data_IF_690839196917
#
_entry.id   IF_690839196917
#
_cell.length_a   1.000
_cell.length_b   1.000
_cell.length_c   1.000
_cell.angle_alpha   90.00
_cell.angle_beta   90.00
_cell.angle_gamma   90.00
#
_symmetry.space_group_name_H-M   'P 1'
#
loop_
_entity.id
_entity.type
_entity.pdbx_description
1 polymer ?
#
# COMPACT_ATOMS: atom_id res chain seq x y z
N UNK A 1 -1.55 -6.42 -26.56
CA UNK A 1 -1.23 -6.14 -25.60
C UNK A 1 0.36 -6.26 -25.34
N UNK A 2 1.35 -6.12 -25.25
CA UNK A 2 2.69 -5.81 -24.75
C UNK A 2 2.27 -6.72 -23.04
N UNK A 3 3.06 -7.58 -23.07
CA UNK A 3 3.12 -7.96 -21.53
C UNK A 3 4.04 -7.16 -20.36
N UNK A 4 3.52 -7.21 -19.02
CA UNK A 4 4.06 -6.31 -18.70
C UNK A 4 5.59 -7.07 -18.62
N UNK A 5 6.55 -6.04 -17.95
CA UNK A 5 7.66 -6.47 -17.74
C UNK A 5 8.00 -7.25 -16.48
N UNK A 6 7.17 -7.30 -15.70
CA UNK A 6 7.31 -7.96 -14.28
C UNK A 6 6.10 -8.81 -13.92
N UNK A 7 5.94 -9.58 -14.29
CA UNK A 7 4.82 -10.50 -12.93
C UNK A 7 4.67 -11.76 -12.99
N UNK A 8 4.17 -12.22 -11.81
CA UNK A 8 4.03 -13.63 -11.99
C UNK A 8 2.58 -15.30 -12.59
N UNK A 9 2.72 -15.70 -12.47
CA UNK A 9 1.39 -16.29 -12.96
C UNK A 9 0.38 -16.75 -12.01
N UNK A 10 -0.64 -16.69 -11.73
CA UNK A 10 -1.19 -16.68 -11.25
C UNK A 10 -1.33 -18.58 -10.23
N UNK A 11 -0.69 -18.73 -8.85
CA UNK A 11 -1.30 -19.95 -8.06
C UNK A 11 -2.41 -20.07 -7.21
N UNK A 12 -3.17 -20.63 -7.73
CA UNK A 12 -4.98 -20.95 -6.24
C UNK A 12 -4.18 -21.51 -5.19
N UNK A 13 -4.10 -21.02 -4.03
CA UNK A 13 -4.02 -21.67 -2.84
C UNK A 13 -5.79 -21.67 -1.94
N UNK A 14 -5.80 -22.38 -1.28
CA UNK A 14 -6.87 -22.14 -0.42
C UNK A 14 -6.00 -21.49 0.91
N UNK A 15 -6.41 -20.28 1.84
CA UNK A 15 -6.26 -19.25 2.08
C UNK A 15 -6.69 -19.97 3.67
N UNK A 16 -6.86 -21.03 3.74
CA UNK A 16 -8.10 -21.74 5.52
C UNK A 16 -8.80 -20.63 6.04
N UNK A 17 -9.43 -19.58 4.98
CA UNK A 17 -10.13 -18.60 5.47
C UNK A 17 -12.01 -18.34 5.14
N UNK A 18 -12.65 -19.27 5.56
CA UNK A 18 -14.24 -19.07 5.29
C UNK A 18 -14.26 -18.05 4.19
N UNK A 19 -14.21 -16.81 4.57
CA UNK A 19 -14.41 -15.16 3.26
C UNK A 19 -13.47 -15.23 2.62
N UNK A 20 -12.62 -15.95 2.31
CA UNK A 20 -12.13 -15.70 1.00
C UNK A 20 -12.23 -16.63 0.08
N UNK A 21 -12.60 -17.96 0.63
CA UNK A 21 -12.96 -18.87 -0.36
C UNK A 21 -13.46 -18.44 -2.02
N UNK A 22 -13.02 -19.18 -2.71
CA UNK A 22 -13.71 -19.38 -4.30
C UNK A 22 -13.66 -17.69 -4.78
N UNK A 23 -12.53 -16.97 -4.27
CA UNK A 23 -11.88 -15.43 -4.74
C UNK A 23 -11.02 -16.13 -5.37
N UNK A 24 -10.53 -15.68 -6.78
CA UNK A 24 -9.61 -15.80 -7.51
C UNK A 24 -8.42 -14.91 -6.85
N UNK A 25 -8.55 -13.26 -6.89
CA UNK A 25 -7.70 -12.70 -6.90
C UNK A 25 -6.86 -12.73 -5.18
N UNK A 26 -8.11 -13.37 -4.46
CA UNK A 26 -7.08 -13.61 -2.82
C UNK A 26 -6.80 -15.25 -3.31
N UNK A 27 -6.81 -15.86 -3.49
CA UNK A 27 -6.29 -17.52 -3.32
C UNK A 27 -4.79 -17.28 -4.46
N UNK A 28 -4.45 -16.37 -5.36
CA UNK A 28 -3.54 -16.38 -6.26
C UNK A 28 -2.53 -15.31 -5.34
N UNK A 29 -2.52 -14.47 -4.23
CA UNK A 29 -1.62 -13.90 -3.30
C UNK A 29 -0.75 -15.03 -2.65
N UNK A 30 0.59 -14.27 -1.85
CA UNK A 30 1.21 -15.00 -1.15
C UNK A 30 0.14 -15.49 0.00
N UNK A 31 0.29 -16.90 0.82
CA UNK A 31 -0.23 -17.07 1.70
C UNK A 31 -0.42 -16.43 2.51
N UNK A 32 -0.80 -16.30 3.92
CA UNK A 32 -0.85 -15.71 4.91
C UNK A 32 -0.07 -16.22 5.62
N UNK A 33 1.38 -15.74 6.17
CA UNK A 33 2.48 -16.10 6.42
C UNK A 33 2.38 -16.26 7.42
N UNK A 34 2.60 -17.03 7.96
CA UNK A 34 3.54 -17.80 9.66
C UNK A 34 4.54 -16.80 9.92
N UNK A 35 4.61 -16.25 11.51
CA UNK A 35 5.78 -15.37 11.89
C UNK A 35 6.98 -15.72 11.35
N UNK A 36 7.42 -17.30 11.49
CA UNK A 36 8.62 -17.42 10.95
C UNK A 36 8.92 -17.09 9.60
N UNK A 37 7.72 -17.55 8.47
CA UNK A 37 8.13 -16.98 7.27
C UNK A 37 8.49 -15.76 7.06
N UNK A 38 7.53 -15.03 7.85
CA UNK A 38 7.33 -13.80 7.77
C UNK A 38 8.79 -12.94 8.28
N UNK A 39 9.37 -13.56 9.25
CA UNK A 39 10.63 -12.98 9.63
C UNK A 39 11.60 -13.62 8.22
N UNK A 40 11.66 -14.47 7.96
CA UNK A 40 12.72 -14.99 7.37
C UNK A 40 12.52 -14.35 5.82
N UNK A 41 11.42 -13.81 5.32
CA UNK A 41 10.87 -12.88 4.16
C UNK A 41 11.81 -11.44 3.85
N UNK A 42 11.71 -10.41 5.67
CA UNK A 42 11.91 -9.25 6.03
C UNK A 42 13.34 -9.49 6.12
N UNK A 43 14.28 -10.82 6.81
CA UNK A 43 15.21 -10.37 7.48
C UNK A 43 16.17 -10.52 6.30
N UNK A 44 17.10 -8.88 6.42
CA UNK A 44 18.36 -8.90 5.56
C UNK A 44 19.28 -9.86 5.45
N UNK A 45 19.92 -9.89 3.59
CA UNK A 45 21.23 -11.10 3.89
C UNK A 45 22.30 -10.05 4.07
N UNK A 46 22.73 -10.50 5.03
CA UNK A 46 24.29 -10.05 5.49
C UNK A 46 25.65 -10.89 5.30
N UNK A 47 26.21 -10.84 4.08
CA UNK A 47 26.96 -12.05 3.71
C UNK A 47 28.67 -11.42 4.23
N UNK A 48 29.06 -12.01 5.17
CA UNK A 48 30.48 -11.31 6.15
C UNK A 48 31.16 -12.77 6.27
N UNK A 49 32.69 -12.46 6.25
CA UNK A 49 33.30 -13.48 6.31
C UNK A 49 34.56 -12.68 7.33
N UNK A 50 35.35 -13.55 8.86
CA UNK A 50 36.25 -13.43 9.39
C UNK A 50 36.91 -12.71 8.71
N UNK A 51 37.67 -12.92 7.92
CA UNK A 51 38.99 -12.59 6.97
C UNK A 51 38.48 -10.93 7.01
N UNK A 52 37.22 -10.55 6.62
CA UNK A 52 36.89 -8.83 6.60
C UNK A 52 37.51 -8.12 7.44
N UNK A 53 37.94 -8.95 8.48
CA UNK A 53 38.49 -8.72 9.99
C UNK A 53 40.20 -7.62 9.79
N UNK A 54 40.68 -8.55 8.72
CA UNK A 54 41.88 -8.31 8.38
C UNK A 54 42.19 -7.20 7.48
N UNK A 55 41.22 -6.85 6.54
CA UNK A 55 41.67 -5.62 5.77
C UNK A 55 41.76 -4.54 6.39
N UNK A 56 42.78 -3.57 5.57
CA UNK A 56 42.26 -2.32 5.32
C UNK A 56 41.58 -1.29 6.16
N UNK A 57 41.53 -0.19 6.64
CA UNK A 57 40.70 0.08 7.64
C UNK A 57 39.64 1.11 6.74
N UNK A 58 40.43 1.33 5.50
CA UNK A 58 39.22 2.19 4.96
C UNK A 58 38.38 1.13 4.10
N UNK A 59 39.01 0.00 3.63
CA UNK A 59 38.17 -1.20 2.94
C UNK A 59 36.91 -1.81 4.21
N UNK A 60 37.57 -1.78 5.27
CA UNK A 60 36.60 -2.29 6.60
C UNK A 60 35.13 -1.28 6.60
N UNK A 61 35.56 0.51 6.54
CA UNK A 61 34.78 1.36 6.28
C UNK A 61 33.17 1.42 5.54
N UNK A 62 34.10 0.48 3.84
CA UNK A 62 33.07 0.92 3.21
C UNK A 62 32.11 -0.90 2.83
N UNK A 63 32.24 -1.74 3.51
CA UNK A 63 32.35 -2.81 4.39
C UNK A 63 30.68 -2.82 5.02
N UNK A 64 30.95 -1.74 6.33
CA UNK A 64 30.06 -1.27 7.29
C UNK A 64 28.79 -0.33 6.72
N UNK A 65 29.77 0.51 5.53
CA UNK A 65 28.22 0.85 4.74
C UNK A 65 27.73 0.67 4.08
N UNK A 66 27.82 -0.54 3.34
CA UNK A 66 27.08 -1.73 2.26
C UNK A 66 25.87 -2.37 3.34
N UNK A 67 26.43 -2.67 4.66
CA UNK A 67 25.64 -3.01 5.79
C UNK A 67 24.31 -2.64 6.43
N UNK A 68 24.15 -0.84 5.66
CA UNK A 68 23.02 -0.28 5.51
C UNK A 68 21.76 -0.55 4.75
N UNK A 69 22.54 -0.76 3.38
CA UNK A 69 21.07 -1.82 2.50
C UNK A 69 20.69 -3.22 3.24
N UNK A 70 21.36 -4.08 3.55
CA UNK A 70 21.53 -5.51 3.25
C UNK A 70 21.02 -5.94 4.57
N UNK A 71 21.47 -5.01 5.85
CA UNK A 71 20.73 -6.07 7.20
C UNK A 71 19.72 -5.32 7.33
N UNK A 72 18.62 -6.43 7.97
CA UNK A 72 17.33 -6.04 8.70
C UNK A 72 17.27 -7.01 9.46
N UNK A 73 16.71 -6.28 10.51
CA UNK A 73 16.29 -6.95 11.44
C UNK A 73 14.54 -7.08 11.84
N UNK A 74 13.89 -7.81 11.72
CA UNK A 74 12.80 -7.64 11.82
C UNK A 74 12.08 -7.78 13.27
N UNK A 75 11.26 -6.58 13.55
CA UNK A 75 11.05 -6.32 14.80
C UNK A 75 9.24 -6.66 15.46
N UNK A 76 9.00 -5.95 16.53
CA UNK A 76 7.47 -6.62 16.42
C UNK A 76 6.30 -5.63 15.91
N UNK A 77 7.00 -4.49 15.97
CA UNK A 77 6.03 -3.25 14.92
C UNK A 77 5.99 -3.61 13.56
N UNK A 78 7.30 -4.07 12.91
CA UNK A 78 7.25 -4.69 11.17
C UNK A 78 6.27 -6.01 10.91
N UNK A 79 6.01 -6.79 11.99
CA UNK A 79 5.46 -8.03 12.41
C UNK A 79 3.77 -7.13 12.32
N UNK A 80 3.84 -6.36 13.05
CA UNK A 80 2.02 -5.45 12.97
C UNK A 80 1.66 -4.63 11.96
N UNK A 81 2.77 -4.03 11.38
CA UNK A 81 2.34 -3.10 10.20
C UNK A 81 2.33 -4.42 9.05
N UNK A 82 2.84 -5.35 8.83
CA UNK A 82 2.56 -6.35 7.63
C UNK A 82 1.45 -7.22 8.35
N UNK A 83 0.82 -7.45 9.24
CA UNK A 83 -0.23 -8.01 9.67
C UNK A 83 -1.75 -7.29 8.81
N UNK A 84 -1.58 -5.87 8.92
CA UNK A 84 -2.30 -4.99 8.90
C UNK A 84 -2.64 -4.62 7.15
N UNK A 85 -1.31 -4.67 6.45
CA UNK A 85 -1.07 -4.36 5.24
C UNK A 85 -1.69 -6.15 4.45
N UNK A 86 -1.13 -6.96 5.37
CA UNK A 86 -2.05 -8.42 4.67
C UNK A 86 -3.23 -8.60 4.64
N UNK A 87 -4.11 -7.82 5.86
CA UNK A 87 -5.47 -7.86 6.10
C UNK A 87 -6.09 -6.82 5.03
N UNK A 88 -5.35 -5.57 4.58
CA UNK A 88 -5.85 -4.62 3.52
C UNK A 88 -6.03 -4.92 2.12
N UNK A 89 -4.78 -5.60 2.13
CA UNK A 89 -4.98 -6.32 0.48
C UNK A 89 -5.60 -7.36 0.21
N UNK A 90 -6.06 -8.04 1.32
CA UNK A 90 -6.98 -8.84 0.87
C UNK A 90 -8.41 -8.80 0.97
N UNK A 91 -8.45 -7.68 1.68
CA UNK A 91 -10.11 -7.00 1.86
C UNK A 91 -10.40 -6.53 0.80
N UNK A 92 -9.27 -5.51 0.29
CA UNK A 92 -9.73 -4.62 -1.14
C UNK A 92 -10.23 -5.86 -2.26
N UNK A 93 -9.98 -7.53 -2.15
CA UNK A 93 -10.47 -8.09 -3.09
C UNK A 93 -12.19 -8.84 -2.60
N UNK A 94 -12.64 -8.60 -1.21
CA UNK A 94 -13.85 -9.57 -1.03
C UNK A 94 -15.03 -8.72 -1.73
N UNK A 95 -14.94 -7.80 -2.38
CA UNK A 95 -16.14 -6.58 -3.12
C UNK A 95 -16.39 -7.88 -4.10
N UNK A 96 -14.70 -8.31 -4.68
CA UNK A 96 -14.12 -8.05 -6.39
C UNK A 96 -14.03 -9.39 -6.65
N UNK A 97 -14.36 -10.27 -7.21
CA UNK A 97 -14.12 -11.56 -7.24
C UNK A 97 -14.92 -11.89 -9.56
N UNK A 98 -13.59 -12.78 -10.31
CA UNK A 98 -13.46 -12.92 -11.15
C UNK A 98 -14.83 -14.10 -12.06
N UNK A 99 -15.57 -14.68 -10.72
CA UNK A 99 -16.44 -16.15 -10.93
C UNK A 99 -17.50 -15.64 -10.86
N UNK A 100 -18.17 -14.64 -9.50
CA UNK A 100 -19.56 -14.55 -9.07
C UNK A 100 -20.12 -13.26 -9.37
N UNK A 101 -19.63 -12.32 -10.30
CA UNK A 101 -19.96 -11.23 -10.67
C UNK A 101 -19.70 -9.83 -10.34
N UNK A 102 -19.27 -10.26 -9.40
CA UNK A 102 -18.91 -8.65 -8.05
C UNK A 102 -18.16 -7.99 -8.97
N UNK A 103 -17.27 -8.40 -9.24
CA UNK A 103 -16.52 -7.55 -10.15
C UNK A 103 -17.11 -6.73 -11.67
N UNK A 104 -17.95 -7.17 -12.34
CA UNK A 104 -18.59 -6.55 -13.01
C UNK A 104 -19.62 -5.31 -12.71
N UNK A 105 -20.14 -5.51 -11.19
CA UNK A 105 -21.33 -4.56 -10.96
C UNK A 105 -20.48 -3.14 -10.18
N UNK A 106 -19.33 -3.46 -9.56
CA UNK A 106 -18.25 -2.51 -9.32
C UNK A 106 -17.36 -2.02 -11.00
N UNK A 107 -17.27 -2.53 -11.93
CA UNK A 107 -17.22 -1.65 -12.96
C UNK A 107 -18.38 -0.99 -13.37
N UNK A 108 -19.73 -1.70 -13.58
CA UNK A 108 -20.85 -0.69 -13.89
C UNK A 108 -21.00 0.39 -13.21
N UNK A 109 -21.16 0.27 -11.89
CA UNK A 109 -20.90 1.54 -11.02
C UNK A 109 -19.94 2.72 -11.22
N UNK A 110 -18.59 2.06 -11.78
CA UNK A 110 -17.76 3.51 -11.91
C UNK A 110 -18.28 3.82 -13.43
N UNK A 111 -18.15 2.97 -13.93
CA UNK A 111 -18.47 3.40 -15.57
C UNK A 111 -20.49 4.81 -14.97
N UNK A 112 -21.03 4.62 -14.61
CA UNK A 112 -22.09 5.27 -14.09
C UNK A 112 -21.43 6.55 -13.35
N UNK A 113 -21.08 6.58 -12.65
CA UNK A 113 -20.25 7.81 -12.60
C UNK A 113 -19.35 8.40 -12.83
N UNK A 114 -18.65 8.24 -13.90
CA UNK A 114 -17.95 8.73 -14.84
C UNK A 114 -18.70 9.24 -16.30
N UNK A 115 -19.72 8.38 -16.99
CA UNK A 115 -20.80 9.40 -17.26
C UNK A 115 -21.61 10.38 -16.58
N UNK A 116 -22.30 10.35 -15.79
CA UNK A 116 -23.33 11.21 -14.80
C UNK A 116 -22.50 12.34 -14.52
N UNK A 117 -21.06 12.03 -14.51
CA UNK A 117 -20.23 13.48 -13.74
C UNK A 117 -20.46 13.52 -12.74
N UNK A 118 -21.72 12.62 -11.30
CA UNK A 118 -21.49 12.19 -9.89
C UNK A 118 -21.23 11.61 -9.33
N UNK A 119 -20.23 11.63 -8.62
CA UNK A 119 -19.75 10.85 -7.45
C UNK A 119 -20.64 10.25 -6.58
N UNK A 120 -21.43 10.53 -6.11
CA UNK A 120 -23.21 10.34 -6.04
C UNK A 120 -24.07 9.27 -6.75
N UNK A 121 -23.57 9.21 -7.91
CA UNK A 121 -24.97 8.47 -8.81
C UNK A 121 -24.75 7.24 -8.51
N UNK A 122 -25.87 6.27 -9.44
CA UNK A 122 -26.60 5.07 -8.17
C UNK A 122 -25.69 4.32 -7.65
N UNK A 123 -25.36 3.73 -6.58
CA UNK A 123 -24.78 1.91 -6.58
C UNK A 123 -25.65 1.11 -6.46
N UNK A 124 -25.09 0.11 -7.22
CA UNK A 124 -26.64 -0.91 -6.93
C UNK A 124 -26.46 -1.18 -5.41
N UNK A 125 -27.65 -1.78 -4.94
CA UNK A 125 -27.99 -1.41 -3.50
C UNK A 125 -27.42 -1.94 -2.74
N UNK A 126 -26.24 -3.38 -2.84
CA UNK A 126 -25.97 -4.22 -2.43
C UNK A 126 -24.48 -4.06 -2.79
N UNK A 127 -23.76 -3.12 -3.24
CA UNK A 127 -22.06 -3.17 -3.41
C UNK A 127 -21.63 -3.29 -1.68
N UNK A 128 -20.66 -3.98 -1.72
CA UNK A 128 -20.35 -3.82 -0.37
C UNK A 128 -18.78 -2.77 -0.95
N UNK A 129 -18.65 -2.00 -0.12
CA UNK A 129 -17.56 -1.16 0.18
C UNK A 129 -16.05 -1.43 0.77
N UNK A 130 -15.01 -1.91 0.68
CA UNK A 130 -14.21 -2.64 0.94
C UNK A 130 -12.88 -1.03 1.86
N UNK A 131 -13.38 0.27 1.38
CA UNK A 131 -12.75 1.31 1.62
C UNK A 131 -12.36 1.52 3.30
N UNK A 132 -11.05 0.96 3.56
CA UNK A 132 -10.37 0.98 4.55
C UNK A 132 -9.35 2.02 4.68
N UNK A 133 -9.45 2.79 5.45
CA UNK A 133 -7.74 3.36 5.93
C UNK A 133 -6.72 2.93 6.77
N UNK A 134 -5.46 3.43 6.44
CA UNK A 134 -4.29 2.67 7.35
C UNK A 134 -3.45 3.99 7.15
N UNK A 135 -3.16 4.92 8.56
CA UNK A 135 -2.24 6.01 8.42
C UNK A 135 -0.71 5.31 9.36
N UNK A 136 0.08 5.50 8.89
CA UNK A 136 1.46 4.95 9.17
C UNK A 136 2.40 6.65 9.03
N UNK A 137 2.22 7.16 10.60
CA UNK A 137 3.09 8.57 10.77
C UNK A 137 4.13 8.35 11.61
N UNK A 138 5.39 9.00 11.05
CA UNK A 138 6.75 9.26 11.80
C UNK A 138 7.52 10.47 11.52
N UNK A 139 8.34 10.96 12.13
CA UNK A 139 9.75 11.03 11.82
C UNK A 139 10.28 10.87 10.42
N UNK A 140 10.87 11.80 9.56
CA UNK A 140 11.44 11.89 8.46
C UNK A 140 12.91 10.94 8.91
N UNK A 141 12.92 9.93 7.60
CA UNK A 141 14.26 9.42 7.57
C UNK A 141 14.05 8.00 9.37
N UNK A 142 12.97 7.92 9.72
CA UNK A 142 12.44 7.03 10.59
C UNK A 142 12.13 5.47 9.91
N UNK A 143 12.45 5.34 9.00
CA UNK A 143 12.38 3.94 7.93
C UNK A 143 10.91 3.34 7.44
N UNK A 144 10.29 4.52 7.48
CA UNK A 144 8.57 4.19 7.02
C UNK A 144 8.77 3.67 5.95
N UNK A 145 9.07 4.38 4.59
CA UNK A 145 8.94 4.04 3.40
C UNK A 145 10.00 2.64 3.22
N UNK A 146 10.80 2.48 3.61
CA UNK A 146 11.67 1.68 3.49
C UNK A 146 10.80 0.17 4.05
N UNK A 147 10.27 0.55 5.49
CA UNK A 147 9.78 -0.71 5.92
C UNK A 147 8.91 -1.23 5.22
N UNK A 148 7.84 -0.44 4.77
CA UNK A 148 7.17 -0.79 3.80
C UNK A 148 7.10 -1.37 2.34
N UNK A 149 8.06 -0.54 1.44
CA UNK A 149 8.89 -1.70 0.69
C UNK A 149 9.14 -2.83 0.53
N UNK A 150 9.97 -3.21 1.32
CA UNK A 150 10.33 -4.55 2.24
C UNK A 150 9.12 -5.26 2.39
N UNK A 151 8.14 -4.94 2.93
CA UNK A 151 6.80 -5.56 3.34
C UNK A 151 6.36 -6.26 1.94
N UNK A 152 5.79 -4.90 1.26
CA UNK A 152 5.37 -5.15 0.12
C UNK A 152 5.94 -5.75 -1.43
N UNK A 153 7.12 -5.96 -1.37
CA UNK A 153 7.99 -6.76 -1.70
C UNK A 153 7.94 -8.40 -1.86
N UNK A 154 7.51 -8.83 -0.20
CA UNK A 154 6.94 -10.00 -0.10
C UNK A 154 5.56 -10.62 -1.02
N UNK A 155 5.25 -9.57 -1.46
CA UNK A 155 3.89 -9.52 -2.55
C UNK A 155 4.07 -9.42 -3.78
N UNK A 156 3.75 -10.20 -4.57
CA UNK A 156 4.14 -10.59 -6.28
C UNK A 156 2.97 -9.27 -6.68
N UNK A 157 3.85 -8.04 -7.30
CA UNK A 157 2.92 -7.02 -7.66
C UNK A 157 2.20 -7.24 -8.61
N UNK A 158 2.67 -7.85 -9.41
CA UNK A 158 1.47 -8.05 -11.16
C UNK A 158 0.92 -9.84 -10.74
N UNK A 159 -0.05 -9.68 -11.23
CA UNK A 159 -0.31 -11.77 -10.91
C UNK A 159 -1.37 -11.75 -12.57
N UNK A 160 -0.67 -12.52 -13.15
CA UNK A 160 -1.95 -13.01 -14.33
C UNK A 160 -2.22 -14.06 -13.88
N UNK A 161 -3.71 -13.67 -14.56
CA UNK A 161 -4.62 -15.22 -14.78
C UNK A 161 -5.02 -15.72 -16.24
N UNK A 162 -4.11 -16.57 -16.05
CA UNK A 162 -4.10 -16.98 -17.47
C UNK A 162 -5.48 -17.36 -17.69
N UNK A 163 -6.18 -18.13 -16.97
CA UNK A 163 -7.44 -18.76 -17.29
C UNK A 163 -8.63 -17.31 -17.83
N UNK A 164 -8.15 -16.25 -16.76
CA UNK A 164 -9.39 -15.14 -17.19
C UNK A 164 -8.65 -13.92 -18.02
N UNK A 165 -7.47 -13.81 -18.75
CA UNK A 165 -6.96 -13.19 -19.43
C UNK A 165 -6.48 -12.06 -18.95
N UNK A 166 -6.29 -12.20 -17.81
CA UNK A 166 -6.62 -10.77 -16.15
C UNK A 166 -5.43 -10.58 -15.79
N UNK A 167 -4.87 -9.23 -15.50
CA UNK A 167 -3.38 -8.96 -14.47
C UNK A 167 -3.97 -8.15 -13.47
N UNK A 168 -3.82 -8.94 -12.94
CA UNK A 168 -3.94 -8.45 -10.96
C UNK A 168 -3.01 -7.24 -10.41
N UNK A 169 -3.47 -5.99 -9.95
CA UNK A 169 -2.43 -5.63 -9.36
C UNK A 169 -2.43 -5.63 -7.75
N UNK A 170 -1.48 -6.49 -6.86
CA UNK A 170 -1.64 -6.79 -5.46
C UNK A 170 -1.67 -5.23 -4.37
N UNK A 171 -0.40 -4.49 -4.94
CA UNK A 171 -0.65 -3.20 -4.76
C UNK A 171 -0.12 -1.84 -5.61
N UNK A 172 -0.62 -0.44 -5.28
CA UNK A 172 -0.14 0.35 -6.10
C UNK A 172 0.77 1.03 -5.11
N UNK A 173 1.96 1.82 -5.19
CA UNK A 173 2.60 2.83 -4.25
C UNK A 173 2.63 3.77 -5.18
N UNK A 174 2.05 5.25 -4.66
CA UNK A 174 2.63 6.53 -5.03
C UNK A 174 3.05 7.50 -4.89
N UNK A 175 3.87 8.51 -4.36
CA UNK A 175 4.16 9.80 -3.60
C UNK A 175 2.88 10.96 -4.51
N UNK A 176 3.08 11.48 -3.02
CA UNK A 176 2.38 12.67 -3.39
C UNK A 176 3.54 13.82 -4.06
N UNK A 177 2.80 14.33 -5.11
CA UNK A 177 3.25 15.18 -6.20
C UNK A 177 4.52 16.55 -5.36
N UNK A 178 5.27 17.25 -5.93
CA UNK A 178 6.04 18.22 -5.50
C UNK A 178 5.61 19.46 -5.33
N UNK A 179 4.65 19.32 -6.62
CA UNK A 179 3.76 20.67 -6.63
C UNK A 179 2.23 20.88 -5.33
N UNK A 180 2.51 19.67 -4.53
CA UNK A 180 1.39 19.48 -3.93
C UNK A 180 -0.17 19.17 -4.64
N UNK A 181 -0.28 19.01 -5.53
CA UNK A 181 -1.62 18.97 -6.90
C UNK A 181 -2.50 17.86 -6.28
N UNK A 182 -3.33 18.13 -6.07
CA UNK A 182 -4.16 16.59 -6.34
C UNK A 182 -4.38 16.37 -7.95
N UNK A 183 -4.41 16.99 -8.44
CA UNK A 183 -4.91 16.78 -9.88
C UNK A 183 -3.61 15.64 -10.41
N UNK A 184 -2.35 16.29 -9.80
CA UNK A 184 -0.97 15.17 -10.49
C UNK A 184 -0.94 14.32 -9.13
N UNK A 185 -1.64 14.08 -7.86
CA UNK A 185 -1.90 13.00 -7.69
C UNK A 185 -2.35 11.67 -8.30
N UNK A 186 -3.35 12.48 -8.95
CA UNK A 186 -4.38 11.50 -9.26
C UNK A 186 -3.27 11.08 -10.84
N UNK A 187 -3.01 11.66 -11.37
CA UNK A 187 -2.16 11.67 -12.66
C UNK A 187 -1.06 10.20 -12.45
N UNK A 188 -0.35 10.84 -11.17
CA UNK A 188 0.28 10.27 -10.38
C UNK A 188 0.30 8.32 -11.01
N UNK A 189 -0.88 8.28 -9.92
CA UNK A 189 -1.51 7.26 -10.10
C UNK A 189 -1.93 6.41 -11.36
N UNK A 190 -2.38 7.07 -12.68
CA UNK A 190 -2.40 6.35 -13.68
C UNK A 190 -1.08 5.86 -14.39
N UNK A 191 0.12 7.18 -14.01
CA UNK A 191 1.28 6.86 -14.31
C UNK A 191 2.07 5.57 -13.52
N UNK A 192 1.95 5.28 -12.67
CA UNK A 192 2.49 4.21 -11.93
C UNK A 192 1.24 2.63 -12.27
N UNK A 193 -0.08 2.90 -12.53
CA UNK A 193 -0.52 1.55 -13.81
C UNK A 193 -0.21 1.52 -15.01
N UNK A 194 0.40 2.42 -15.66
CA UNK A 194 0.84 2.25 -16.82
C UNK A 194 2.65 1.57 -16.69
N UNK A 195 3.09 2.34 -15.99
CA UNK A 195 4.37 1.66 -15.59
C UNK A 195 4.63 0.31 -15.57
N UNK A 196 3.37 -0.15 -14.63
CA UNK A 196 3.52 -1.27 -14.30
C UNK A 196 2.64 -2.81 -15.33
N UNK A 197 1.87 -1.83 -16.14
CA UNK A 197 1.01 -2.99 -16.92
C UNK A 197 0.96 -2.36 -18.50
N UNK A 198 1.83 -1.79 -18.61
CA UNK A 198 2.05 -0.79 -19.88
C UNK A 198 0.61 -0.70 -20.61
N UNK A 199 0.44 0.23 -20.04
CA UNK A 199 -0.99 0.79 -20.25
C UNK A 199 -0.85 2.40 -20.58
N UNK A 200 -1.64 2.97 -21.32
CA UNK A 200 -1.75 4.32 -21.17
C UNK A 200 -2.60 4.91 -20.42
N UNK A 201 -3.68 4.63 -19.58
CA UNK A 201 -4.41 5.71 -18.82
C UNK A 201 -3.90 7.23 -18.19
N UNK A 202 -2.42 7.46 -18.60
CA UNK A 202 -2.38 8.89 -17.74
C UNK A 202 -2.46 9.87 -18.83
N UNK A 203 -2.47 8.94 -20.24
CA UNK A 203 -2.82 9.98 -21.63
C UNK A 203 -4.55 10.10 -21.76
N UNK A 204 -5.04 8.73 -21.83
CA UNK A 204 -6.22 8.36 -22.06
C UNK A 204 -7.22 9.57 -21.03
N UNK A 205 -6.15 9.59 -19.65
CA UNK A 205 -7.52 9.86 -18.72
C UNK A 205 -7.18 11.58 -17.80
N UNK A 206 -5.73 11.63 -18.63
CA UNK A 206 -5.29 13.43 -17.94
C UNK A 206 -5.85 14.36 -19.26
N UNK A 207 -6.59 13.94 -19.92
CA UNK A 207 -6.75 15.05 -21.09
C UNK A 207 -7.11 16.33 -20.36
N UNK A 208 -7.11 17.32 -21.29
CA UNK A 208 -7.05 18.65 -20.68
C UNK A 208 -8.13 19.04 -20.18
N UNK A 209 -8.64 19.39 -19.02
CA UNK A 209 -9.71 20.43 -18.73
C UNK A 209 -10.77 18.95 -17.42
N UNK A 210 -10.12 18.06 -17.31
CA UNK A 210 -10.99 17.52 -15.85
C UNK A 210 -10.58 17.80 -14.71
N UNK A 211 -11.91 17.67 -13.87
CA UNK A 211 -11.37 17.87 -12.50
C UNK A 211 -11.15 17.06 -11.66
N UNK A 212 -10.62 17.49 -10.27
CA UNK A 212 -10.41 16.00 -9.32
C UNK A 212 -11.53 15.18 -9.52
N UNK A 213 -12.41 15.76 -9.07
CA UNK A 213 -13.78 14.73 -8.72
C UNK A 213 -14.19 13.20 -10.24
N UNK A 214 -13.93 13.94 -11.23
CA UNK A 214 -14.29 13.60 -12.38
C UNK A 214 -12.57 12.39 -13.02
N UNK A 215 -11.26 12.51 -12.49
CA UNK A 215 -10.39 11.72 -12.52
C UNK A 215 -10.21 10.95 -10.65
N UNK A 216 -11.15 11.33 -9.61
CA UNK A 216 -10.73 10.22 -8.52
C UNK A 216 -12.30 9.23 -9.32
N UNK A 217 -12.81 9.83 -9.62
CA UNK A 217 -14.07 8.23 -10.70
C UNK A 217 -13.39 7.34 -11.40
N UNK A 218 -12.23 7.83 -12.24
CA UNK A 218 -11.66 7.58 -13.12
C UNK A 218 -10.79 6.88 -12.71
N UNK A 219 -9.66 6.80 -11.16
CA UNK A 219 -9.32 6.15 -10.68
C UNK A 219 -10.20 5.28 -9.80
N UNK A 220 -11.16 5.19 -10.07
CA UNK A 220 -12.17 4.10 -9.45
C UNK A 220 -12.17 2.77 -10.01
N UNK A 221 -12.75 3.78 -11.59
CA UNK A 221 -12.97 3.13 -12.84
C UNK A 221 -10.97 1.82 -13.17
N UNK A 222 -10.55 2.47 -12.76
CA UNK A 222 -8.67 2.08 -13.02
C UNK A 222 -8.68 0.52 -11.95
N UNK A 223 -9.12 1.43 -10.98
CA UNK A 223 -8.72 0.10 -9.46
C UNK A 223 -8.95 -1.02 -9.93
N UNK A 224 -10.66 -0.75 -10.25
CA UNK A 224 -11.54 -1.96 -10.50
C UNK A 224 -11.44 -3.05 -11.73
N UNK A 225 -10.80 -2.17 -12.70
CA UNK A 225 -10.09 -2.76 -13.87
C UNK A 225 -9.02 -3.98 -14.04
N UNK A 226 -7.96 -3.42 -13.27
CA UNK A 226 -6.70 -3.86 -12.70
C UNK A 226 -6.72 -4.55 -11.59
N UNK A 227 -7.76 -4.97 -10.80
CA UNK A 227 -7.83 -5.38 -9.26
C UNK A 227 -6.84 -5.14 -8.65
N UNK A 228 -6.88 -3.65 -8.24
CA UNK A 228 -6.16 -2.73 -7.51
C UNK A 228 -6.29 -3.41 -6.11
N UNK A 229 -5.65 -3.95 -5.32
CA UNK A 229 -5.95 -4.64 -3.89
C UNK A 229 -5.32 -3.44 -2.53
N UNK A 230 -4.65 -2.44 -2.94
CA UNK A 230 -4.50 -1.56 -2.16
C UNK A 230 -3.45 -0.24 -2.93
N UNK A 231 -4.15 0.64 -1.80
CA UNK A 231 -3.19 1.81 -2.90
C UNK A 231 -2.61 2.34 -1.40
N UNK A 232 -1.03 2.99 -1.60
CA UNK A 232 -0.27 3.21 -0.96
C UNK A 232 0.02 4.96 -1.50
N UNK A 233 -0.26 5.50 -0.49
CA UNK A 233 -0.12 7.11 -0.82
C UNK A 233 0.90 7.49 -0.09
N UNK A 234 2.59 7.68 -0.10
CA UNK A 234 3.63 8.35 0.50
C UNK A 234 3.96 9.73 0.42
N UNK A 235 4.69 10.19 1.28
CA UNK A 235 4.49 11.86 1.61
C UNK A 235 3.08 12.63 1.70
N UNK A 236 2.47 12.22 2.21
CA UNK A 236 1.03 12.89 2.22
C UNK A 236 1.44 14.33 2.54
N UNK A 237 2.07 14.52 3.74
CA UNK A 237 2.54 16.12 3.82
C UNK A 237 3.06 16.99 2.71
N UNK A 238 3.02 16.59 1.63
CA UNK A 238 3.38 17.47 0.80
C UNK A 238 2.35 17.68 -0.14
N UNK A 239 1.19 17.44 -0.10
CA UNK A 239 0.10 18.34 -0.35
C UNK A 239 -0.06 19.55 -0.16
N UNK A 240 -0.47 20.12 -1.14
CA UNK A 240 -0.30 21.83 -0.38
C UNK A 240 -1.45 22.27 -1.22
N UNK A 241 -2.04 22.76 -0.71
CA UNK A 241 -3.95 23.20 -0.49
C UNK A 241 -3.40 24.99 -0.39
N UNK A 242 -4.01 25.53 -1.61
CA UNK A 242 -3.74 26.94 -2.12
C UNK A 242 -4.84 27.51 -1.34
N UNK A 243 -4.50 28.03 -0.05
CA UNK A 243 -5.32 29.15 0.81
C UNK A 243 -5.26 28.88 2.26
N UNK A 244 -5.12 29.66 3.33
CA UNK A 244 -5.32 29.51 4.94
C UNK A 244 -6.53 28.44 5.18
N UNK A 245 -7.15 28.06 4.40
CA UNK A 245 -8.12 26.78 4.76
C UNK A 245 -7.38 25.76 4.40
N UNK A 246 -6.03 25.26 4.16
CA UNK A 246 -5.52 24.00 3.96
C UNK A 246 -5.97 23.08 4.33
N UNK A 247 -5.82 22.82 5.83
CA UNK A 247 -6.26 21.85 6.55
C UNK A 247 -7.41 20.74 6.24
N UNK A 248 -8.89 21.74 6.14
CA UNK A 248 -9.75 20.87 6.61
C UNK A 248 -10.01 20.40 4.67
N UNK A 249 -9.83 21.33 3.82
CA UNK A 249 -9.54 20.69 2.27
C UNK A 249 -9.06 19.75 1.82
N UNK A 250 -7.92 19.25 2.43
CA UNK A 250 -6.80 18.02 2.99
C UNK A 250 -7.32 16.80 3.34
N UNK A 251 -8.02 16.92 3.96
CA UNK A 251 -9.07 16.24 5.07
C UNK A 251 -10.22 15.60 4.06
N UNK A 252 -11.11 16.50 3.94
CA UNK A 252 -11.91 16.41 2.79
C UNK A 252 -11.76 15.67 1.34
N UNK A 253 -10.40 16.12 0.91
CA UNK A 253 -10.11 15.28 0.02
C UNK A 253 -10.21 13.98 -0.07
N UNK A 254 -8.70 13.71 1.00
CA UNK A 254 -8.60 11.91 1.24
C UNK A 254 -9.49 11.53 1.54
N UNK A 255 -10.61 11.68 2.80
CA UNK A 255 -11.91 11.26 2.81
C UNK A 255 -12.76 11.35 1.39
N UNK A 256 -12.69 11.77 0.22
CA UNK A 256 -13.27 11.81 -0.76
C UNK A 256 -13.03 10.64 -1.84
N UNK A 257 -11.33 10.73 -1.75
CA UNK A 257 -10.58 9.69 -2.61
C UNK A 257 -10.65 8.46 -1.70
N UNK A 258 -10.50 8.07 -1.02
CA UNK A 258 -11.21 7.03 -0.02
C UNK A 258 -12.31 6.59 -0.13
N UNK A 259 -13.20 7.07 -0.26
CA UNK A 259 -14.77 6.85 -0.67
C UNK A 259 -14.87 6.65 -1.88
N UNK A 260 -14.21 7.35 -2.56
CA UNK A 260 -14.45 7.27 -4.15
C UNK A 260 -13.66 6.33 -4.65
N UNK A 261 -12.19 6.16 -4.90
CA UNK A 261 -11.79 4.93 -5.13
C UNK A 261 -11.90 3.75 -5.16
N UNK A 262 -12.62 3.72 -3.64
CA UNK A 262 -13.30 2.13 -3.16
C UNK A 262 -12.43 1.08 -2.93
N UNK A 263 -11.27 1.04 -2.65
CA UNK A 263 -10.25 0.09 -2.58
C UNK A 263 -9.01 0.51 -1.08
N UNK A 264 -9.08 -0.49 -0.21
CA UNK A 264 -8.08 0.14 0.89
C UNK A 264 -6.91 1.02 0.43
N UNK A 265 -6.81 2.11 1.34
CA UNK A 265 -5.86 3.22 1.36
C UNK A 265 -4.80 3.31 2.42
N UNK A 266 -3.21 3.34 2.22
CA UNK A 266 -2.26 3.06 3.46
C UNK A 266 -1.56 4.35 3.04
N UNK A 267 -1.98 5.41 4.19
CA UNK A 267 -1.44 6.83 4.28
C UNK A 267 0.01 6.80 4.93
N UNK A 268 1.13 7.46 3.96
CA UNK A 268 2.38 7.30 4.87
C UNK A 268 2.83 8.42 4.90
N UNK A 269 3.15 9.32 5.69
CA UNK A 269 3.69 10.43 6.05
C UNK A 269 4.10 11.13 7.36
N UNK A 270 4.57 12.26 7.62
CA UNK A 270 5.26 13.15 8.51
C UNK A 270 4.15 13.24 9.96
N UNK A 271 4.76 13.34 11.07
CA UNK A 271 3.90 13.98 12.18
C UNK A 271 2.93 15.05 11.39
N UNK A 272 3.08 15.93 10.63
CA UNK A 272 2.63 17.26 10.22
C UNK A 272 1.46 17.00 9.31
N UNK A 273 1.33 15.54 9.17
CA UNK A 273 -0.37 14.67 8.40
C UNK A 273 -1.36 13.97 9.60
N UNK A 274 -0.38 14.27 10.92
CA UNK A 274 -1.08 13.93 12.07
C UNK A 274 -2.60 13.78 11.89
N UNK A 275 -3.18 15.39 11.61
CA UNK A 275 -4.97 15.72 11.07
C UNK A 275 -5.51 14.33 10.60
N UNK A 276 -4.66 13.98 9.71
CA UNK A 276 -5.16 12.51 8.64
C UNK A 276 -5.72 11.90 9.39
N UNK A 277 -5.41 11.20 10.68
CA UNK A 277 -5.91 10.29 11.62
C UNK A 277 -7.31 10.76 11.53
N UNK A 278 -8.25 11.89 11.33
CA UNK A 278 -9.58 12.42 11.46
C UNK A 278 -10.28 11.74 10.09
N UNK A 279 -9.18 11.41 9.01
CA UNK A 279 -10.25 10.74 7.74
C UNK A 279 -9.86 9.15 8.38
N UNK A 280 -9.29 8.34 8.70
CA UNK A 280 -9.01 7.04 9.32
C UNK A 280 -10.68 7.09 9.92
N UNK A 281 -10.86 8.32 11.41
CA UNK A 281 -12.10 7.99 12.02
C UNK A 281 -13.48 8.47 11.36
N UNK A 282 -13.68 9.03 10.14
CA UNK A 282 -14.59 9.54 9.31
C UNK A 282 -14.83 8.26 8.52
N UNK A 283 -13.83 7.58 7.80
CA UNK A 283 -13.86 6.39 6.93
C UNK A 283 -13.99 5.35 8.06
N UNK A 284 -13.31 5.26 9.01
CA UNK A 284 -13.51 3.82 9.83
C UNK A 284 -14.80 3.08 10.63
N UNK A 285 -15.67 4.30 10.48
CA UNK A 285 -17.05 3.92 10.32
C UNK A 285 -17.87 2.42 9.90
N UNK A 286 -17.09 1.79 9.31
CA UNK A 286 -17.25 0.58 8.13
C UNK A 286 -16.69 -0.47 8.51
N UNK A 287 -15.62 -0.37 9.06
CA UNK A 287 -14.47 -1.73 9.15
C UNK A 287 -13.52 -1.77 10.71
N UNK A 288 -13.40 -2.90 10.96
CA UNK A 288 -12.46 -2.63 12.58
C UNK A 288 -11.40 -2.70 12.49
N UNK A 289 -10.76 -1.20 13.60
CA UNK A 289 -9.36 -1.64 14.06
C UNK A 289 -8.19 -1.57 13.26
N UNK A 290 -8.07 -1.25 12.06
CA UNK A 290 -7.05 -1.41 11.18
C UNK A 290 -6.16 -0.42 12.13
N UNK A 291 -6.72 0.62 12.52
CA UNK A 291 -5.62 1.77 13.28
C UNK A 291 -4.71 2.38 12.38
N UNK A 292 -4.14 3.56 13.38
CA UNK A 292 -3.12 4.18 12.78
C UNK A 292 -1.77 3.88 13.98
N UNK A 293 -0.84 3.47 12.65
CA UNK A 293 0.61 3.11 12.85
C UNK A 293 1.72 4.48 13.44
N UNK A 294 1.79 4.45 14.98
CA UNK A 294 3.05 5.90 14.91
C UNK A 294 4.40 5.13 14.87
N UNK A 295 5.00 5.52 14.10
CA UNK A 295 6.22 5.14 13.84
C UNK A 295 7.55 5.32 13.97
N UNK A 296 7.92 5.13 15.51
CA UNK A 296 8.63 5.75 16.59
C UNK A 296 10.10 5.30 16.52
N UNK A 297 11.29 6.20 16.10
CA UNK A 297 12.60 5.29 16.70
C UNK A 297 12.31 4.32 17.86
N UNK A 298 13.37 3.19 18.18
CA UNK A 298 13.24 2.45 18.79
C UNK A 298 13.60 3.00 19.84
N UNK A 299 12.73 3.05 21.15
CA UNK A 299 13.31 3.40 22.58
C UNK A 299 14.97 2.49 22.92
N UNK A 300 15.54 3.36 23.52
CA UNK A 300 17.37 3.41 23.51
C UNK A 300 17.39 2.38 25.13
N UNK A 301 16.00 2.16 26.07
CA UNK A 301 16.34 1.62 27.37
C UNK A 301 14.52 0.79 27.72
N UNK A 302 14.45 -0.21 27.70
CA UNK A 302 13.12 -1.13 27.63
C UNK A 302 12.72 -0.26 29.65
N UNK A 303 11.18 -0.17 28.78
CA UNK A 303 10.65 0.36 30.11
C UNK A 303 10.71 -1.04 31.60
N UNK A 304 10.98 -1.79 31.45
CA UNK A 304 10.96 -2.44 32.44
C UNK A 304 12.14 -3.52 31.73
N UNK A 305 13.60 -2.90 32.89
CA UNK A 305 14.64 -4.01 33.10
C UNK A 305 14.72 -5.20 32.80
N UNK A 306 13.90 -6.29 33.20
CA UNK A 306 13.91 -7.78 32.99
C UNK A 306 13.36 -8.28 31.72
N UNK A 307 12.73 -6.81 30.52
CA UNK A 307 12.42 -7.63 29.33
C UNK A 307 13.82 -7.54 28.44
N UNK A 308 13.65 -8.92 27.63
CA UNK A 308 14.79 -8.29 26.59
C UNK A 308 14.31 -7.86 25.81
N UNK A 309 14.62 -6.51 25.38
CA UNK A 309 14.23 -5.58 24.47
C UNK A 309 14.48 -5.69 23.14
N UNK A 310 13.85 -5.07 22.30
CA UNK A 310 13.99 -5.03 21.08
C UNK A 310 15.46 -4.44 20.32
N UNK A 311 15.89 -3.50 21.22
CA UNK A 311 16.84 -3.34 21.05
C UNK A 311 18.27 -4.30 21.25
N UNK A 312 18.07 -5.38 22.50
CA UNK A 312 18.84 -6.13 22.36
C UNK A 312 18.73 -7.47 21.42
N UNK A 313 17.82 -6.98 21.38
CA UNK A 313 17.24 -8.75 19.77
C UNK A 313 18.48 -7.42 18.71
N UNK A 314 18.31 -6.62 18.69
CA UNK A 314 18.68 -5.90 17.16
C UNK A 314 20.34 -6.07 17.43
N UNK A 315 20.82 -5.43 18.81
CA UNK A 315 22.11 -5.78 19.29
C UNK A 315 23.14 -7.10 18.59
N UNK A 316 22.18 -8.13 19.12
CA UNK A 316 22.66 -9.57 19.46
C UNK A 316 23.00 -10.09 17.39
N UNK A 317 21.80 -9.10 16.89
CA UNK A 317 21.80 -9.84 15.69
C UNK A 317 23.39 -9.36 14.81
N UNK A 318 23.32 -7.96 14.88
CA UNK A 318 24.48 -7.40 14.18
C UNK A 318 25.53 -7.43 14.67
N UNK A 319 25.84 -7.89 16.11
CA UNK A 319 27.18 -8.32 16.91
C UNK A 319 27.51 -9.79 16.63
#
# INVERSE_FOLDING_TARGET
MSLPSEYVNAIYKDTGNPAYKGNPFIEALTPIMELKQLKEGLEGKVDFSLNDLQDKPRQRAHMVAALLDDFFQPLSQHVLLEERISIMIRRGYVSRNLLDGSLNKHLQNGYERVMSGDLQSYKFRNVLTTATCLSLIGCSGSGKSSTLDRILATYPQVIYHQQHNFFQLSYLKIECPNNGSQQSLCLNFFREVDKRLGTNYENSHGLRGRGVPTLLALMSQVANERAIGVLVIDEIQRLKIRKAVGREQMLEFFVELVNTVGIPVILVGTPKARPLFEVELQSARRTTGIGSVYWQPMPQYPENPNVKSEWVAFTNKLW
#
